data_IF_523188067380
#
_entry.id   IF_523188067380
#
_cell.length_a   1.000
_cell.length_b   1.000
_cell.length_c   1.000
_cell.angle_alpha   90.00
_cell.angle_beta   90.00
_cell.angle_gamma   90.00
#
_symmetry.space_group_name_H-M   'P 1'
#
loop_
_entity.id
_entity.type
_entity.pdbx_description
1 polymer ?
#
# COMPACT_ATOMS: atom_id res chain seq x y z
N UNK A 1 8.07 14.53 17.77
CA UNK A 1 7.70 14.45 16.21
C UNK A 1 7.68 12.81 15.90
N UNK A 2 8.79 12.17 16.18
CA UNK A 2 8.41 10.65 15.78
C UNK A 2 7.12 10.21 17.06
N UNK A 3 7.36 10.55 17.94
CA UNK A 3 6.03 9.98 18.56
C UNK A 3 4.92 10.30 18.22
N UNK A 4 4.18 11.69 17.64
CA UNK A 4 3.29 12.29 17.17
C UNK A 4 2.83 11.12 15.64
N UNK A 5 4.15 10.65 14.69
CA UNK A 5 3.74 9.69 13.80
C UNK A 5 3.58 8.58 14.37
N UNK A 6 4.01 7.90 15.70
CA UNK A 6 3.62 6.71 16.07
C UNK A 6 2.31 6.65 16.66
N UNK A 7 1.59 7.79 17.10
CA UNK A 7 0.39 7.88 17.50
C UNK A 7 -1.19 7.81 16.37
N UNK A 8 0.12 8.30 15.67
CA UNK A 8 -1.39 8.54 14.02
C UNK A 8 -1.08 6.71 13.14
N UNK A 9 0.40 6.06 13.89
CA UNK A 9 0.01 4.60 12.49
C UNK A 9 -0.63 3.95 13.91
N UNK A 10 -0.41 4.02 15.32
CA UNK A 10 -0.76 3.25 16.01
C UNK A 10 -2.38 3.03 16.13
N UNK A 11 -3.32 4.20 16.07
CA UNK A 11 -4.53 4.16 15.92
C UNK A 11 -5.22 3.55 14.36
N UNK A 12 -4.56 3.60 13.05
CA UNK A 12 -5.02 2.96 11.90
C UNK A 12 -4.40 1.09 11.81
N UNK A 13 -3.56 0.94 13.05
CA UNK A 13 -3.05 -0.35 12.88
C UNK A 13 -2.07 -0.09 11.48
N UNK A 14 -1.52 0.60 11.32
CA UNK A 14 -0.57 0.33 10.21
C UNK A 14 0.70 -0.32 10.83
N UNK A 15 0.83 -1.42 10.12
CA UNK A 15 2.37 -2.35 10.44
C UNK A 15 3.39 -1.55 10.26
N UNK A 16 4.36 -0.58 11.17
CA UNK A 16 5.21 -0.62 10.51
C UNK A 16 6.88 -1.58 10.38
N UNK A 17 7.22 -1.66 9.97
CA UNK A 17 8.59 -2.33 9.77
C UNK A 17 9.73 -2.25 11.15
N UNK A 18 9.77 -2.55 12.32
CA UNK A 18 10.81 -2.41 13.15
C UNK A 18 11.90 -3.08 12.27
N UNK A 19 13.17 -2.09 12.00
CA UNK A 19 14.39 -2.99 11.63
C UNK A 19 14.96 -2.75 12.95
N UNK A 20 15.52 -2.97 13.30
CA UNK A 20 16.69 -3.65 14.70
C UNK A 20 17.94 -2.75 14.30
N UNK A 21 18.16 -2.43 13.24
CA UNK A 21 19.40 -1.30 12.87
C UNK A 21 19.03 0.61 12.24
N UNK A 22 17.90 0.61 12.64
CA UNK A 22 17.26 1.82 12.32
C UNK A 22 15.96 2.38 13.10
N UNK A 23 16.12 2.82 14.11
CA UNK A 23 15.31 3.57 15.01
C UNK A 23 14.18 3.98 13.98
N UNK A 24 12.69 3.50 14.37
CA UNK A 24 11.61 4.33 13.70
C UNK A 24 11.45 4.69 12.13
N UNK A 25 10.51 4.91 11.82
CA UNK A 25 10.19 5.31 10.04
C UNK A 25 11.07 6.56 10.04
N UNK A 26 11.58 7.01 9.32
CA UNK A 26 12.69 8.09 8.66
C UNK A 26 11.27 9.18 8.52
N UNK A 27 10.00 8.93 8.59
CA UNK A 27 9.12 10.17 8.07
C UNK A 27 8.18 10.48 9.31
N UNK A 28 8.87 11.67 9.42
CA UNK A 28 7.90 12.82 10.62
C UNK A 28 6.87 13.27 9.73
N UNK A 29 5.79 12.69 10.62
CA UNK A 29 4.06 13.52 10.27
C UNK A 29 3.68 14.38 11.80
N UNK A 30 3.12 15.77 11.97
CA UNK A 30 2.87 16.33 12.78
C UNK A 30 1.50 16.50 12.45
N UNK A 31 0.58 17.33 13.21
CA UNK A 31 -0.31 18.36 13.31
C UNK A 31 -0.35 19.56 12.82
N UNK A 32 -0.56 20.08 12.05
CA UNK A 32 -0.06 21.51 12.18
C UNK A 32 -0.24 22.42 12.67
N UNK A 33 0.47 22.21 14.13
CA UNK A 33 0.53 23.18 15.32
C UNK A 33 1.62 23.27 15.69
N UNK A 34 1.45 24.53 16.61
CA UNK A 34 2.94 25.25 17.41
C UNK A 34 4.00 23.92 18.01
N UNK A 35 5.12 23.92 17.89
CA UNK A 35 5.89 22.98 18.27
C UNK A 35 6.00 22.93 19.94
N UNK A 36 5.76 24.15 20.51
CA UNK A 36 5.50 24.05 22.35
C UNK A 36 4.16 23.69 22.72
N UNK A 37 3.04 23.83 21.72
CA UNK A 37 1.89 22.36 22.30
C UNK A 37 1.79 21.37 21.43
N UNK A 38 2.47 20.67 21.07
CA UNK A 38 3.35 19.82 20.71
C UNK A 38 2.93 18.25 21.64
N UNK A 39 3.54 18.59 23.15
CA UNK A 39 3.18 17.92 24.25
C UNK A 39 2.11 17.52 24.74
N UNK A 40 1.11 18.63 24.92
CA UNK A 40 0.42 18.84 25.23
C UNK A 40 -0.94 17.98 24.69
N UNK A 41 -0.78 18.59 23.03
CA UNK A 41 -1.51 17.41 21.98
C UNK A 41 -1.09 15.75 22.34
N UNK A 42 0.26 15.58 22.51
CA UNK A 42 0.15 13.97 22.55
C UNK A 42 -0.10 13.54 23.89
N UNK A 43 0.05 14.41 24.97
CA UNK A 43 -0.85 13.72 25.87
C UNK A 43 -2.64 13.59 25.60
N UNK A 44 -3.21 14.37 25.04
CA UNK A 44 -4.71 14.57 25.18
C UNK A 44 -5.17 13.47 24.14
N UNK A 45 -4.33 13.38 22.82
CA UNK A 45 -4.80 12.51 21.58
C UNK A 45 -3.76 10.40 21.47
N UNK A 46 -3.23 10.38 22.65
CA UNK A 46 -2.56 9.40 22.98
C UNK A 46 -3.19 8.18 23.89
N UNK A 47 -3.31 7.32 23.71
CA UNK A 47 -4.52 6.15 23.84
C UNK A 47 -6.20 5.82 23.86
N UNK A 48 -6.83 5.21 24.65
CA UNK A 48 -7.90 5.33 24.96
C UNK A 48 -8.67 4.91 25.74
N UNK A 49 -10.16 5.34 25.78
CA UNK A 49 -10.41 5.26 27.27
C UNK A 49 -11.78 4.32 26.98
N UNK A 50 -12.65 4.06 27.56
CA UNK A 50 -13.58 3.08 27.90
C UNK A 50 -15.08 3.65 27.33
N UNK A 51 -16.18 2.93 26.82
CA UNK A 51 -17.00 4.15 26.18
C UNK A 51 -18.26 4.37 27.43
N UNK A 52 -17.79 3.26 28.43
CA UNK A 52 -18.98 3.31 29.11
C UNK A 52 -18.36 4.41 30.56
N UNK A 53 -17.36 4.78 30.77
CA UNK A 53 -16.98 6.02 31.58
C UNK A 53 -16.96 7.25 30.43
N UNK A 54 -16.92 7.34 29.59
CA UNK A 54 -17.15 8.53 28.50
C UNK A 54 -18.78 8.87 28.44
N UNK A 55 -19.64 8.15 28.41
CA UNK A 55 -20.84 8.09 28.74
C UNK A 55 -21.39 8.60 30.02
N UNK A 56 -21.16 7.79 31.11
CA UNK A 56 -20.80 8.69 32.55
C UNK A 56 -21.31 10.28 32.56
N UNK A 57 -19.90 10.03 32.24
CA UNK A 57 -19.04 11.92 32.44
C UNK A 57 -19.66 12.98 31.14
N UNK A 58 -20.33 12.39 29.71
CA UNK A 58 -20.77 13.46 29.12
C UNK A 58 -21.63 12.43 28.28
N UNK A 59 -23.11 12.17 28.40
CA UNK A 59 -23.72 11.25 27.38
C UNK A 59 -24.28 12.13 26.41
N UNK A 60 -23.59 13.52 26.57
CA UNK A 60 -24.06 14.41 25.36
C UNK A 60 -23.37 14.61 23.99
N UNK A 61 -21.30 14.66 24.58
CA UNK A 61 -20.51 14.30 23.51
C UNK A 61 -20.73 12.97 22.96
N UNK A 62 -20.25 13.40 21.89
CA UNK A 62 -20.09 12.59 20.40
C UNK A 62 -18.58 11.96 20.41
N UNK A 63 -18.24 10.91 20.49
CA UNK A 63 -16.81 11.15 20.33
C UNK A 63 -16.02 11.39 19.38
N UNK A 64 -14.89 11.42 19.13
CA UNK A 64 -14.49 11.92 18.05
C UNK A 64 -13.56 10.60 17.68
N UNK A 65 -13.68 9.83 17.89
CA UNK A 65 -12.37 8.46 17.79
C UNK A 65 -12.62 7.41 17.42
N UNK A 66 -12.10 6.31 16.79
CA UNK A 66 -12.27 4.87 16.49
C UNK A 66 -12.78 4.27 17.75
N UNK A 67 -13.71 3.49 17.85
CA UNK A 67 -14.77 2.63 18.47
C UNK A 67 -13.97 1.43 18.23
N UNK A 68 -13.51 0.55 19.69
CA UNK A 68 -13.22 -0.84 19.21
C UNK A 68 -13.58 -1.73 20.18
N UNK A 69 -14.11 -2.64 19.86
CA UNK A 69 -14.66 -3.85 20.69
C UNK A 69 -14.30 -5.05 20.24
N UNK A 70 -14.23 -5.64 21.52
CA UNK A 70 -13.62 -7.14 21.38
C UNK A 70 -14.61 -7.81 20.68
N UNK A 71 -16.01 -8.18 20.92
CA UNK A 71 -16.84 -8.54 19.79
C UNK A 71 -16.89 -8.37 18.77
N UNK A 72 -16.18 -7.01 18.32
CA UNK A 72 -15.74 -6.58 16.47
C UNK A 72 -14.30 -7.07 16.04
N UNK A 73 -13.40 -7.80 16.92
CA UNK A 73 -12.21 -8.61 16.68
C UNK A 73 -11.50 -6.96 17.05
N UNK A 74 -11.74 -6.21 17.42
CA UNK A 74 -11.10 -5.05 17.73
C UNK A 74 -10.81 -4.19 16.42
N UNK A 75 -11.47 -4.36 15.34
CA UNK A 75 -11.24 -3.13 14.50
C UNK A 75 -11.84 -1.95 14.37
N UNK A 76 -11.47 -0.78 13.94
CA UNK A 76 -11.81 0.31 13.79
C UNK A 76 -13.19 0.48 13.46
N UNK A 77 -14.20 0.65 14.43
CA UNK A 77 -15.70 1.52 13.53
C UNK A 77 -15.77 2.91 14.07
N UNK A 78 -16.18 3.56 13.33
CA UNK A 78 -16.67 5.03 13.32
C UNK A 78 -17.95 4.92 14.69
N UNK A 79 -17.82 5.73 15.50
CA UNK A 79 -19.41 6.04 16.34
C UNK A 79 -19.82 6.62 15.72
N UNK A 80 -21.24 6.58 15.84
CA UNK A 80 -22.75 7.18 15.13
C UNK A 80 -23.58 7.33 16.34
N UNK A 81 -23.74 6.96 17.64
CA UNK A 81 -24.58 7.61 19.01
C UNK A 81 -24.47 6.49 19.72
N UNK A 82 -25.19 7.02 20.96
CA UNK A 82 -25.39 6.24 22.28
C UNK A 82 -27.19 5.60 21.99
N UNK A 83 -27.14 4.75 22.34
CA UNK A 83 -28.93 4.38 22.28
C UNK A 83 -28.71 3.56 23.94
N UNK A 84 -29.69 4.22 24.59
CA UNK A 84 -29.98 3.96 25.85
C UNK A 84 -31.70 2.72 25.64
N UNK A 85 -31.48 1.68 26.22
CA UNK A 85 -32.36 0.61 25.88
C UNK A 85 -33.62 1.14 27.46
N UNK A 86 -34.38 1.39 27.14
CA UNK A 86 -35.47 1.48 27.83
C UNK A 86 -35.82 0.46 29.24
N UNK A 87 -35.63 -0.46 29.13
CA UNK A 87 -35.08 -1.26 30.07
C UNK A 87 -34.42 -1.18 31.44
N UNK A 88 -33.36 -0.30 31.37
CA UNK A 88 -32.40 0.25 32.16
C UNK A 88 -31.00 -0.76 32.20
N UNK A 89 -30.98 -1.10 31.02
CA UNK A 89 -29.77 -2.06 30.65
C UNK A 89 -28.54 -0.83 30.51
N UNK A 90 -27.45 -2.00 30.64
CA UNK A 90 -26.41 -0.94 30.32
C UNK A 90 -26.43 -0.35 28.51
N UNK A 91 -25.67 0.92 28.67
CA UNK A 91 -26.03 1.84 27.31
C UNK A 91 -24.90 1.32 25.91
N UNK A 92 -25.92 0.96 24.75
CA UNK A 92 -25.15 0.56 24.07
C UNK A 92 -24.34 1.93 23.49
N UNK A 93 -23.57 1.19 22.65
CA UNK A 93 -22.60 2.22 20.99
C UNK A 93 -22.86 1.28 19.83
N UNK A 94 -23.48 2.46 19.28
CA UNK A 94 -23.98 2.35 17.75
C UNK A 94 -22.68 2.67 16.90
N UNK A 95 -22.12 1.73 16.05
CA UNK A 95 -21.36 2.61 15.51
C UNK A 95 -20.88 1.61 14.36
N UNK A 96 -20.44 2.14 13.01
CA UNK A 96 -20.10 1.47 11.71
C UNK A 96 -19.00 0.87 11.35
N UNK A 97 -18.49 0.13 10.62
CA UNK A 97 -17.20 -0.22 10.43
C UNK A 97 -16.78 0.47 9.41
N UNK A 98 -15.29 0.88 9.69
CA UNK A 98 -14.62 1.69 8.75
C UNK A 98 -14.07 0.78 7.70
N UNK A 99 -14.09 2.00 6.45
CA UNK A 99 -14.58 1.12 5.15
C UNK A 99 -13.37 0.63 5.09
N UNK A 100 -12.75 -0.85 4.16
CA UNK A 100 -11.82 -1.08 4.31
C UNK A 100 -11.06 -1.06 2.50
N UNK A 101 -10.37 0.23 2.42
CA UNK A 101 -9.93 0.60 1.10
C UNK A 101 -8.58 -0.45 1.10
N UNK A 102 -8.31 -0.99 0.13
CA UNK A 102 -6.85 -1.92 -0.38
C UNK A 102 -5.87 -0.96 -0.69
N UNK A 103 -6.35 -0.27 -1.77
CA UNK A 103 -5.61 0.65 -2.67
C UNK A 103 -6.71 2.27 -2.62
N UNK A 104 -5.56 3.36 -2.41
CA UNK A 104 -6.68 4.51 -2.07
C UNK A 104 -6.36 5.41 -3.31
N UNK A 105 -5.45 5.11 -4.40
CA UNK A 105 -5.24 5.53 -5.44
C UNK A 105 -6.25 5.26 -6.45
N UNK A 106 -6.59 4.01 -6.53
CA UNK A 106 -8.07 3.73 -7.46
C UNK A 106 -9.02 4.35 -7.04
N UNK A 107 -10.03 5.03 -7.79
CA UNK A 107 -11.56 5.48 -7.74
C UNK A 107 -12.10 4.32 -7.27
N UNK A 108 -11.65 3.14 -8.25
CA UNK A 108 -12.93 1.93 -7.81
C UNK A 108 -12.56 0.76 -6.56
N UNK A 109 -11.82 1.03 -5.95
CA UNK A 109 -11.29 0.51 -4.83
C UNK A 109 -12.13 0.80 -3.53
N UNK A 110 -13.42 1.75 -3.58
CA UNK A 110 -14.33 1.84 -2.25
C UNK A 110 -14.86 0.66 -2.75
N UNK A 111 -15.34 -0.22 -1.83
CA UNK A 111 -16.48 -1.07 -1.82
C UNK A 111 -17.31 -0.62 -1.81
N UNK A 112 -17.64 -0.67 -3.76
CA UNK A 112 -18.85 -0.84 -4.52
C UNK A 112 -19.45 -1.42 -4.25
N UNK A 113 -20.47 -1.80 -3.83
CA UNK A 113 -21.63 -2.06 -3.89
C UNK A 113 -22.48 -1.31 -4.28
N UNK A 114 -22.44 -0.65 -5.37
CA UNK A 114 -23.14 0.56 -6.10
C UNK A 114 -23.69 -0.21 -7.32
N UNK A 115 -23.74 -1.33 -7.66
CA UNK A 115 -24.52 -2.35 -7.88
C UNK A 115 -25.79 -2.79 -8.17
N UNK A 116 -26.23 -2.63 -6.88
CA UNK A 116 -27.90 -2.67 -6.57
C UNK A 116 -28.44 -1.22 -6.72
N UNK A 117 -28.43 -0.54 -8.28
CA UNK A 117 -29.46 0.12 -8.56
C UNK A 117 -30.33 -0.98 -9.36
N UNK A 118 -31.50 -1.19 -8.74
CA UNK A 118 -32.51 -1.96 -8.72
C UNK A 118 -33.81 -2.47 -7.91
N UNK A 119 -33.23 -2.34 -5.99
CA UNK A 119 -34.30 -2.53 -5.35
C UNK A 119 -34.33 -1.39 -4.48
N UNK A 120 -35.56 -0.87 -4.37
CA UNK A 120 -35.83 0.22 -3.27
C UNK A 120 -35.79 0.16 -1.86
N UNK A 121 -35.61 -1.54 -1.28
CA UNK A 121 -35.39 -2.02 -0.16
C UNK A 121 -34.16 -2.24 0.74
N UNK A 122 -33.07 -1.89 0.16
CA UNK A 122 -31.78 -2.11 0.93
C UNK A 122 -30.91 -1.31 1.34
N UNK A 123 -31.31 -0.28 2.03
CA UNK A 123 -31.05 0.63 2.78
C UNK A 123 -30.58 -0.12 4.59
N UNK A 124 -30.01 -1.44 4.30
CA UNK A 124 -30.05 -1.73 5.76
C UNK A 124 -28.40 -0.53 6.06
N UNK A 125 -28.49 0.09 7.29
CA UNK A 125 -27.28 0.87 7.84
C UNK A 125 -26.39 -0.50 8.15
N UNK A 126 -25.46 -0.47 7.63
CA UNK A 126 -24.20 -0.96 8.48
C UNK A 126 -24.06 -0.95 9.79
N UNK A 127 -24.59 -0.09 10.86
CA UNK A 127 -24.64 0.38 11.91
C UNK A 127 -24.40 -1.13 12.97
N UNK A 128 -24.16 -1.16 13.58
CA UNK A 128 -23.73 -2.15 14.89
C UNK A 128 -23.99 -1.84 16.04
N UNK A 129 -24.40 -3.11 16.83
CA UNK A 129 -25.18 -2.09 18.30
C UNK A 129 -23.89 -3.12 18.93
N UNK A 130 -23.03 -2.56 20.09
CA UNK A 130 -22.40 -3.38 21.24
C UNK A 130 -22.77 -3.05 22.24
N UNK A 131 -22.46 -3.32 23.49
CA UNK A 131 -22.32 -2.81 24.96
C UNK A 131 -21.37 -1.94 25.05
N UNK A 132 -21.43 -0.89 25.66
CA UNK A 132 -20.45 0.37 25.91
C UNK A 132 -19.43 -0.13 27.05
N UNK A 133 -19.61 -1.63 27.85
CA UNK A 133 -18.70 -2.05 28.80
C UNK A 133 -17.64 -2.61 28.06
N UNK A 134 -17.86 -3.25 26.90
CA UNK A 134 -17.00 -4.16 25.96
C UNK A 134 -16.20 -2.73 24.76
N UNK A 135 -16.00 -1.98 24.78
CA UNK A 135 -16.29 -0.77 23.35
C UNK A 135 -14.36 0.22 24.25
N UNK A 136 -14.04 0.16 23.47
CA UNK A 136 -12.81 1.50 23.98
C UNK A 136 -13.45 2.97 22.64
N UNK A 137 -12.57 3.51 22.97
CA UNK A 137 -12.85 5.08 22.41
C UNK A 137 -11.42 5.26 22.37
N UNK A 138 -10.69 5.09 21.10
CA UNK A 138 -9.35 5.76 20.73
C UNK A 138 -9.74 7.42 21.11
N UNK A 139 -8.62 8.25 21.38
CA UNK A 139 -8.90 9.58 21.81
C UNK A 139 -7.98 10.29 20.45
N UNK A 140 -7.52 9.86 19.33
CA UNK A 140 -7.06 10.58 18.03
C UNK A 140 -8.05 11.03 17.30
N UNK A 141 -9.00 12.05 17.15
CA UNK A 141 -9.85 12.64 16.27
C UNK A 141 -9.91 11.77 14.83
N UNK A 142 -10.91 11.13 14.28
CA UNK A 142 -11.38 10.41 13.07
C UNK A 142 -10.70 11.26 12.20
N UNK A 143 -10.81 12.71 11.66
CA UNK A 143 -10.33 13.25 11.25
C UNK A 143 -8.35 12.39 10.07
N UNK A 144 -8.01 12.52 11.57
CA UNK A 144 -6.34 12.61 11.93
C UNK A 144 -6.19 10.98 11.19
N UNK A 145 -7.07 10.12 11.86
CA UNK A 145 -7.01 8.97 11.74
C UNK A 145 -7.43 8.93 10.45
N UNK A 146 -8.25 9.27 9.81
CA UNK A 146 -8.46 8.88 7.93
C UNK A 146 -7.27 10.09 7.19
N UNK A 147 -6.99 10.63 7.99
CA UNK A 147 -5.32 11.24 6.89
C UNK A 147 -4.66 9.82 7.29
N UNK A 148 -3.94 9.45 8.55
CA UNK A 148 -2.80 8.77 8.36
C UNK A 148 -3.00 7.22 7.40
N UNK A 149 -4.37 7.09 7.29
CA UNK A 149 -4.78 6.14 5.94
C UNK A 149 -3.90 6.38 4.22
N UNK A 150 -3.79 7.76 3.88
CA UNK A 150 -3.30 8.88 2.96
C UNK A 150 -2.37 8.85 3.19
N UNK A 151 -1.40 8.45 4.39
CA UNK A 151 0.31 8.95 4.27
C UNK A 151 0.59 7.12 4.57
N UNK A 152 0.28 6.42 4.22
CA UNK A 152 0.73 5.09 3.84
C UNK A 152 0.65 5.34 1.97
N UNK A 153 -0.26 5.40 1.49
CA UNK A 153 -0.28 5.87 0.09
C UNK A 153 1.13 6.42 -0.40
N UNK A 154 0.80 7.43 0.66
CA UNK A 154 1.88 8.84 0.30
C UNK A 154 3.58 8.34 -0.03
N UNK A 155 3.60 7.73 1.43
CA UNK A 155 4.79 6.73 1.37
C UNK A 155 4.98 6.18 0.23
N UNK A 156 4.26 4.91 0.00
CA UNK A 156 4.08 4.00 -1.17
C UNK A 156 4.67 4.87 -2.24
N UNK A 157 4.09 6.15 -2.54
CA UNK A 157 4.58 6.81 -3.98
C UNK A 157 5.72 7.21 -3.92
N UNK A 158 5.84 8.13 -2.50
CA UNK A 158 7.45 8.78 -2.58
C UNK A 158 8.98 7.33 -2.82
N UNK A 159 8.50 6.19 -2.32
CA UNK A 159 9.32 5.26 -2.28
C UNK A 159 9.16 4.53 -3.67
N UNK A 160 8.42 4.75 -4.35
CA UNK A 160 8.24 4.11 -6.11
C UNK A 160 9.60 5.18 -6.66
N UNK A 161 8.93 6.64 -6.64
CA UNK A 161 9.65 7.80 -7.39
C UNK A 161 10.90 7.40 -6.61
N UNK A 162 11.53 7.40 -5.56
CA UNK A 162 12.90 7.61 -5.36
C UNK A 162 13.81 6.23 -5.39
N UNK A 163 13.44 5.10 -5.72
CA UNK A 163 13.64 3.69 -6.57
C UNK A 163 13.53 3.99 -7.94
N UNK A 164 12.64 4.82 -8.80
CA UNK A 164 13.06 4.95 -9.84
C UNK A 164 14.04 5.72 -10.10
N UNK A 165 14.25 6.91 -9.35
CA UNK A 165 14.98 8.11 -9.20
C UNK A 165 16.59 7.13 -8.89
N UNK A 166 16.88 6.13 -8.00
CA UNK A 166 18.00 5.81 -7.86
C UNK A 166 18.41 4.33 -8.89
N UNK A 167 17.35 4.05 -9.81
CA UNK A 167 17.35 3.50 -10.98
C UNK A 167 18.17 3.62 -11.89
N UNK A 168 17.98 5.62 -12.07
CA UNK A 168 18.54 6.52 -13.10
C UNK A 168 19.51 6.67 -12.91
N UNK A 169 19.98 7.02 -11.88
CA UNK A 169 21.59 7.40 -11.06
C UNK A 169 22.36 6.58 -11.50
N UNK A 170 21.96 5.07 -10.71
CA UNK A 170 23.11 4.17 -10.64
C UNK A 170 23.34 3.18 -11.94
N UNK A 171 22.30 2.46 -12.65
CA UNK A 171 21.88 1.51 -13.62
C UNK A 171 21.84 2.77 -15.08
N UNK A 172 21.01 3.12 -14.87
CA UNK A 172 20.75 3.68 -16.27
C UNK A 172 21.74 5.49 -16.08
N UNK A 173 22.54 5.42 -16.02
CA UNK A 173 23.42 7.21 -15.91
C UNK A 173 23.69 7.31 -17.23
N UNK A 174 23.46 6.75 -18.23
CA UNK A 174 23.90 6.82 -19.65
C UNK A 174 22.46 7.42 -20.40
N UNK A 175 21.29 7.46 -19.73
CA UNK A 175 19.98 7.29 -20.05
C UNK A 175 18.78 8.10 -19.84
N UNK A 176 19.44 9.55 -19.41
CA UNK A 176 19.16 11.05 -18.76
C UNK A 176 18.29 11.59 -19.38
N UNK A 177 17.48 11.26 -20.53
CA UNK A 177 16.36 11.43 -21.57
C UNK A 177 15.15 10.98 -20.99
N UNK A 178 14.98 9.98 -19.85
CA UNK A 178 13.70 8.80 -19.45
C UNK A 178 13.23 9.98 -18.19
N UNK A 179 12.06 10.38 -18.72
CA UNK A 179 11.34 10.69 -17.68
C UNK A 179 11.29 9.92 -16.22
N UNK A 180 10.84 10.36 -15.06
CA UNK A 180 10.91 9.38 -13.66
C UNK A 180 9.41 9.16 -14.35
N UNK A 181 8.53 9.33 -14.24
CA UNK A 181 7.06 9.00 -14.64
C UNK A 181 7.25 7.30 -15.36
N UNK A 182 7.83 7.61 -15.99
CA UNK A 182 8.03 6.20 -16.92
C UNK A 182 8.49 5.35 -16.59
N UNK A 183 9.80 5.24 -15.93
CA UNK A 183 10.84 4.57 -15.14
C UNK A 183 9.97 3.94 -13.98
N UNK A 184 9.35 4.67 -13.40
CA UNK A 184 8.93 4.50 -12.32
C UNK A 184 7.07 3.56 -12.97
N UNK A 185 6.80 3.84 -13.98
CA UNK A 185 5.89 2.56 -14.73
C UNK A 185 6.22 1.42 -14.75
N UNK A 186 8.02 1.53 -15.65
CA UNK A 186 8.89 0.15 -15.93
C UNK A 186 8.79 -0.75 -15.09
N UNK A 187 9.12 -0.42 -13.96
CA UNK A 187 9.74 -0.83 -12.38
C UNK A 187 8.54 -1.54 -12.12
N UNK A 188 7.42 -1.17 -12.08
CA UNK A 188 6.06 -1.94 -11.51
C UNK A 188 5.69 -2.61 -12.53
N UNK A 189 5.54 -4.18 -11.59
CA UNK A 189 4.16 -4.93 -12.31
C UNK A 189 3.27 -4.83 -11.68
N UNK A 190 2.17 -5.84 -12.41
CA UNK A 190 0.76 -5.50 -12.33
C UNK A 190 0.40 -6.10 -11.11
N UNK A 191 0.96 -7.04 -10.66
CA UNK A 191 1.06 -7.43 -9.07
C UNK A 191 0.55 -6.66 -8.23
N UNK A 192 1.63 -5.35 -8.34
CA UNK A 192 1.55 -4.56 -7.57
C UNK A 192 0.73 -3.14 -7.54
N UNK A 193 -0.61 -3.87 -8.25
CA UNK A 193 -1.91 -2.95 -8.30
C UNK A 193 -2.09 -1.54 -8.46
N UNK A 194 -0.43 -0.57 -8.56
CA UNK A 194 -0.46 0.89 -9.17
C UNK A 194 -1.91 1.04 -10.34
N UNK A 195 -2.02 2.34 -10.53
CA UNK A 195 -3.07 2.70 -11.48
C UNK A 195 -1.90 2.42 -12.72
N UNK A 196 -0.80 2.17 -12.71
CA UNK A 196 0.20 2.05 -14.32
C UNK A 196 1.27 1.18 -13.52
N UNK A 197 1.06 0.20 -15.06
CA UNK A 197 2.64 -0.94 -14.79
C UNK A 197 3.11 -0.94 -15.97
N UNK A 198 4.09 -1.97 -15.99
CA UNK A 198 5.07 -2.00 -17.39
C UNK A 198 4.69 -2.35 -18.35
N UNK A 199 3.50 -3.36 -18.28
CA UNK A 199 2.82 -4.20 -19.22
C UNK A 199 2.57 -3.51 -20.97
N UNK A 200 2.81 -1.77 -21.14
CA UNK A 200 2.84 -0.83 -22.69
C UNK A 200 4.32 -1.17 -22.97
N UNK A 201 5.15 -0.91 -21.47
CA UNK A 201 6.45 -1.17 -22.00
C UNK A 201 7.10 -2.14 -22.21
N UNK A 202 6.73 -2.89 -21.74
CA UNK A 202 6.59 -4.49 -22.18
C UNK A 202 6.73 -4.94 -23.62
N UNK A 203 5.39 -5.06 -24.06
CA UNK A 203 4.92 -4.74 -24.93
C UNK A 203 5.78 -3.73 -26.27
N UNK A 204 6.36 -2.45 -26.12
CA UNK A 204 6.94 -2.17 -27.54
C UNK A 204 8.42 -2.63 -27.44
N UNK A 205 8.63 -3.09 -25.92
CA UNK A 205 9.86 -3.56 -26.13
C UNK A 205 10.79 -4.91 -26.36
N UNK A 206 9.55 -5.82 -26.20
CA UNK A 206 9.46 -7.07 -26.95
C UNK A 206 9.56 -7.05 -28.62
N UNK A 207 8.96 -6.22 -28.76
CA UNK A 207 8.58 -5.68 -30.65
C UNK A 207 10.52 -5.15 -30.80
N UNK A 208 10.37 -4.49 -30.56
CA UNK A 208 11.85 -3.74 -30.75
C UNK A 208 12.76 -4.45 -30.52
N UNK A 209 13.22 -4.84 -29.14
CA UNK A 209 14.15 -6.03 -29.07
C UNK A 209 14.30 -7.55 -30.02
N UNK A 210 13.20 -7.96 -30.15
CA UNK A 210 12.84 -9.04 -31.86
C UNK A 210 13.35 -8.55 -32.77
N UNK A 211 12.75 -7.45 -33.14
CA UNK A 211 13.86 -6.89 -34.25
C UNK A 211 15.22 -6.33 -34.37
N UNK A 212 15.85 -5.77 -33.35
CA UNK A 212 17.41 -5.36 -33.39
C UNK A 212 17.67 -6.80 -33.56
N UNK A 213 17.37 -8.16 -32.72
CA UNK A 213 18.08 -9.26 -32.70
C UNK A 213 17.69 -9.55 -34.02
N UNK A 214 17.14 -10.10 -34.75
CA UNK A 214 16.72 -10.28 -35.83
C UNK A 214 18.11 -9.61 -37.05
N UNK A 215 17.79 -8.20 -37.04
CA UNK A 215 18.35 -7.34 -38.18
C UNK A 215 20.04 -8.17 -37.76
N UNK A 216 20.55 -8.15 -36.31
CA UNK A 216 21.69 -8.81 -35.86
C UNK A 216 22.08 -9.76 -36.45
N UNK A 217 21.21 -10.90 -36.12
CA UNK A 217 21.60 -12.61 -36.66
C UNK A 217 21.37 -12.53 -38.07
N UNK A 218 20.64 -11.54 -39.06
CA UNK A 218 21.06 -11.44 -40.37
C UNK A 218 22.05 -11.47 -41.26
N UNK A 219 22.67 -10.15 -40.13
CA UNK A 219 23.59 -9.68 -40.75
C UNK A 219 25.04 -10.57 -39.69
N UNK A 220 25.07 -10.58 -39.09
CA UNK A 220 26.41 -11.71 -38.50
C UNK A 220 26.34 -13.09 -39.26
N UNK A 221 25.47 -13.92 -39.39
CA UNK A 221 25.50 -15.15 -40.30
C UNK A 221 24.26 -14.99 -41.68
N UNK A 222 25.18 -14.57 -42.40
CA UNK A 222 24.16 -14.17 -43.67
C UNK A 222 24.15 -15.74 -44.51
N UNK A 223 25.23 -16.90 -44.16
CA UNK A 223 25.11 -17.98 -44.70
C UNK A 223 23.92 -18.96 -43.95
N UNK A 224 23.31 -18.45 -42.71
CA UNK A 224 22.18 -19.20 -42.08
C UNK A 224 20.81 -19.17 -43.20
N UNK A 225 20.75 -20.42 -43.18
CA UNK A 225 18.41 -20.09 -43.53
C UNK A 225 18.29 -19.86 -42.25
N UNK A 226 16.58 -19.93 -42.65
CA UNK A 226 15.73 -19.24 -41.68
C UNK A 226 15.28 -19.79 -40.81
N UNK A 227 14.97 -21.41 -40.56
CA UNK A 227 15.15 -22.20 -39.66
C UNK A 227 16.06 -21.65 -38.52
N UNK A 228 17.97 -22.26 -38.65
CA UNK A 228 18.83 -21.36 -37.74
C UNK A 228 18.41 -20.17 -37.03
N UNK A 229 18.25 -18.82 -38.33
CA UNK A 229 18.46 -17.64 -37.71
C UNK A 229 16.76 -17.50 -36.90
N UNK A 230 15.94 -18.60 -37.02
CA UNK A 230 14.56 -18.45 -36.29
C UNK A 230 15.02 -19.12 -34.73
N UNK A 231 15.32 -20.44 -34.91
CA UNK A 231 16.10 -20.93 -33.72
C UNK A 231 17.02 -20.25 -32.63
N UNK A 232 17.56 -19.37 -33.80
CA UNK A 232 18.95 -18.81 -32.48
C UNK A 232 18.10 -17.48 -31.87
N UNK A 233 17.20 -17.15 -33.12
CA UNK A 233 16.09 -15.71 -32.09
C UNK A 233 15.95 -15.96 -30.76
N UNK A 234 14.97 -17.20 -31.21
CA UNK A 234 14.29 -17.73 -29.78
C UNK A 234 15.02 -18.03 -29.06
N UNK A 235 16.15 -18.73 -28.76
CA UNK A 235 16.84 -18.53 -27.75
C UNK A 235 17.17 -17.11 -26.75
N UNK A 236 17.80 -16.43 -27.79
CA UNK A 236 18.60 -15.36 -26.99
C UNK A 236 17.35 -14.35 -26.55
N UNK A 237 15.99 -14.16 -27.17
CA UNK A 237 14.67 -13.56 -26.99
C UNK A 237 13.75 -14.34 -25.41
N UNK A 238 14.28 -15.51 -25.57
CA UNK A 238 14.03 -16.33 -24.62
C UNK A 238 14.02 -15.21 -22.63
N UNK A 239 12.07 -15.82 -22.34
CA UNK A 239 12.13 -15.29 -21.28
C UNK A 239 13.33 -15.22 -19.69
N UNK A 240 13.74 -16.85 -20.36
CA UNK A 240 15.54 -17.51 -19.36
C UNK A 240 16.32 -16.69 -19.42
N UNK A 241 16.67 -16.37 -20.92
CA UNK A 241 18.12 -15.47 -21.06
C UNK A 241 17.72 -13.88 -20.97
N UNK A 242 16.55 -13.14 -21.02
CA UNK A 242 16.30 -12.41 -20.35
C UNK A 242 16.14 -11.90 -18.94
N UNK A 243 15.89 -12.69 -18.13
CA UNK A 243 15.45 -13.14 -16.82
C UNK A 243 17.01 -12.99 -16.48
N UNK A 244 18.12 -13.89 -16.97
CA UNK A 244 19.68 -13.63 -17.02
C UNK A 244 20.54 -12.33 -17.00
N UNK A 245 19.69 -11.82 -17.81
CA UNK A 245 20.24 -10.60 -18.45
C UNK A 245 19.71 -9.74 -17.11
N UNK A 246 18.84 -9.50 -17.17
CA UNK A 246 17.87 -8.35 -16.40
C UNK A 246 18.80 -8.47 -14.78
N UNK A 247 19.38 -9.89 -14.19
CA UNK A 247 19.87 -10.31 -13.49
C UNK A 247 21.62 -9.67 -13.31
N UNK A 248 21.97 -10.04 -14.26
CA UNK A 248 23.75 -9.09 -14.74
C UNK A 248 23.22 -7.71 -14.72
N UNK A 249 22.47 -6.75 -15.40
CA UNK A 249 22.73 -5.51 -15.35
C UNK A 249 22.08 -4.93 -13.72
N UNK A 250 21.28 -5.79 -12.49
CA UNK A 250 21.45 -5.02 -11.26
C UNK A 250 20.10 -4.64 -11.63
N UNK A 251 18.87 -5.18 -12.32
CA UNK A 251 17.47 -4.57 -12.18
C UNK A 251 16.44 -5.13 -11.47
N UNK A 252 16.96 -6.49 -10.52
CA UNK A 252 16.19 -7.68 -9.58
C UNK A 252 15.98 -6.08 -8.51
N UNK A 253 16.53 -5.65 -7.71
CA UNK A 253 16.23 -4.80 -6.63
C UNK A 253 15.57 -3.83 -6.35
N UNK A 254 15.27 -3.06 -8.14
CA UNK A 254 14.68 -2.44 -8.03
C UNK A 254 12.90 -2.65 -8.59
N UNK A 255 12.67 -3.90 -8.82
CA UNK A 255 11.33 -4.30 -9.35
C UNK A 255 10.61 -3.97 -8.00
N UNK A 256 9.18 -3.43 -8.22
CA UNK A 256 7.99 -3.58 -7.71
C UNK A 256 7.09 -4.63 -8.23
N UNK A 257 6.97 -5.34 -7.23
CA UNK A 257 5.93 -6.66 -7.26
C UNK A 257 5.08 -6.57 -6.37
N UNK A 258 4.71 -6.20 -5.15
CA UNK A 258 4.30 -6.34 -3.53
C UNK A 258 3.13 -5.46 -3.88
N UNK A 259 1.76 -5.69 -3.50
CA UNK A 259 0.46 -5.19 -3.63
C UNK A 259 0.61 -3.86 -2.92
N UNK A 260 0.48 -2.76 -3.37
CA UNK A 260 0.08 -1.64 -2.32
C UNK A 260 -1.30 -2.05 -1.58
N UNK A 261 -0.96 -1.54 -0.37
CA UNK A 261 -1.56 -1.84 0.97
C UNK A 261 -1.34 -1.16 2.02
N UNK A 262 -2.86 -0.03 2.21
CA UNK A 262 -2.56 0.79 3.52
C UNK A 262 -2.75 0.44 5.08
N UNK A 263 -2.26 -0.62 4.66
CA UNK A 263 -1.65 -1.11 6.13
C UNK A 263 -0.50 -1.89 6.66
N UNK A 264 0.30 -1.90 5.65
CA UNK A 264 1.75 -2.02 5.86
C UNK A 264 2.58 -0.81 4.93
N UNK A 265 3.21 -0.54 6.04
CA UNK A 265 4.29 0.75 5.45
C UNK A 265 5.39 -0.10 5.18
N UNK A 266 6.11 0.12 3.61
CA UNK A 266 7.16 -0.54 3.90
C UNK A 266 8.52 0.66 3.44
N UNK A 267 9.62 0.38 4.78
CA UNK A 267 10.80 1.07 4.39
C UNK A 267 11.24 1.07 3.31
N UNK A 268 11.42 2.40 2.34
CA UNK A 268 12.29 1.85 1.25
C UNK A 268 13.96 1.97 1.63
N UNK A 269 14.20 0.45 1.11
CA UNK A 269 15.24 -0.15 1.64
C UNK A 269 15.43 -0.89 -0.19
N UNK A 270 16.33 -0.29 -0.92
CA UNK A 270 16.90 -1.33 -1.86
C UNK A 270 17.49 -2.47 -0.87
N UNK A 271 16.40 -3.61 -0.96
CA UNK A 271 16.85 -5.01 -0.46
C UNK A 271 17.80 -5.51 -1.22
N UNK A 272 19.24 -4.97 -0.41
CA UNK A 272 20.65 -5.81 -0.72
C UNK A 272 20.50 -7.09 -0.18
N UNK A 273 19.49 -7.69 0.27
CA UNK A 273 19.54 -9.53 0.35
C UNK A 273 18.71 -9.70 -1.07
N UNK A 274 19.98 -10.83 -1.76
CA UNK A 274 19.36 -11.77 -2.61
C UNK A 274 18.18 -12.43 -2.30
N UNK A 275 17.07 -12.27 -2.84
CA UNK A 275 16.13 -13.40 -2.80
C UNK A 275 16.43 -14.19 -2.15
N UNK A 276 16.16 -15.28 -1.26
CA UNK A 276 16.10 -16.26 -0.91
C UNK A 276 15.47 -16.84 -1.72
N UNK A 277 15.79 -18.63 -2.54
CA UNK A 277 15.45 -19.43 -2.75
C UNK A 277 14.12 -19.91 -2.25
N UNK A 278 13.24 -19.37 -2.73
CA UNK A 278 11.69 -19.42 -2.25
C UNK A 278 11.08 -20.74 -1.94
N UNK A 279 11.60 -21.10 -1.28
CA UNK A 279 11.08 -22.55 -0.89
C UNK A 279 9.33 -22.44 -1.10
N UNK A 280 8.98 -23.42 -1.88
CA UNK A 280 7.60 -23.92 -2.71
C UNK A 280 6.31 -22.78 -2.19
N UNK A 281 6.55 -21.41 -3.10
CA UNK A 281 5.64 -20.98 -3.57
C UNK A 281 6.01 -20.78 -4.92
N UNK A 282 4.89 -21.26 -5.86
CA UNK A 282 4.82 -21.09 -7.17
C UNK A 282 4.50 -19.71 -7.71
N UNK A 283 5.73 -18.80 -7.72
CA UNK A 283 5.53 -17.84 -8.58
C UNK A 283 5.97 -18.21 -9.76
N UNK A 284 4.85 -17.84 -10.70
CA UNK A 284 4.84 -18.43 -12.27
C UNK A 284 6.07 -17.72 -12.58
N UNK A 285 6.81 -18.70 -13.83
CA UNK A 285 8.23 -17.77 -14.11
C UNK A 285 8.12 -16.87 -15.06
N UNK A 286 6.73 -16.09 -15.70
CA UNK A 286 6.43 -15.62 -16.18
C UNK A 286 7.43 -13.58 -15.61
N UNK A 287 7.14 -13.59 -14.21
CA UNK A 287 7.44 -12.02 -13.32
C UNK A 287 8.65 -11.58 -13.65
N UNK A 288 9.60 -12.85 -13.56
CA UNK A 288 10.78 -12.46 -13.67
C UNK A 288 11.85 -12.39 -15.44
N UNK A 289 10.99 -12.75 -15.97
CA UNK A 289 11.30 -13.49 -17.40
C UNK A 289 10.77 -11.91 -18.85
N UNK A 290 9.78 -11.12 -18.29
CA UNK A 290 9.42 -10.15 -18.84
C UNK A 290 9.64 -8.80 -18.58
#
# INVERSE_FOLDING_TARGET
MHETTSVLLSSTRIKVPRNDTVDAPNVLVSPDIPLDELEIWLVENRGWRNCLDWYRDDSSSQPQGFVRCELLYNKPHKFIGWIQPDDGSEPLVCCEPFPRRRNLLLKSTLCQRLSDRGNPDCGKSRAKQVPASLCTIDLLPWELNRASLLFSALMQLQQRLLIAAHLRDSVLGHLHCISLGVLADAITAPSAQWTSNYQRLEYLGDGVLKFAVCIQLFHDHPLWHEGYLSQRKSQIVSNASLAHAALKAGLGPFLLTEPMTSRKLTVPGVSDQPCPPSGKRAVSGKSFAE
#
